data_IF_701813088333
#
_entry.id   IF_701813088333
#
_cell.length_a   1.000
_cell.length_b   1.000
_cell.length_c   1.000
_cell.angle_alpha   90.00
_cell.angle_beta   90.00
_cell.angle_gamma   90.00
#
_symmetry.space_group_name_H-M   'P 1'
#
loop_
_entity.id
_entity.type
_entity.pdbx_description
1 polymer ?
#
# COMPACT_ATOMS: atom_id res chain seq x y z
N UNK A 1 1.28 19.11 -2.30
CA UNK A 1 0.97 18.59 -1.51
C UNK A 1 1.31 18.09 -0.24
N UNK A 2 1.38 19.20 1.06
CA UNK A 2 1.66 18.24 2.42
C UNK A 2 0.89 17.67 2.76
N UNK A 3 1.20 16.29 3.11
CA UNK A 3 0.70 15.42 4.48
C UNK A 3 0.35 15.81 5.73
N UNK A 4 -0.58 16.40 5.67
CA UNK A 4 -1.13 16.39 7.36
C UNK A 4 -1.58 15.10 8.22
N UNK A 5 -0.52 13.96 8.47
CA UNK A 5 -0.88 13.53 8.94
C UNK A 5 -0.24 12.93 10.03
N UNK A 6 -0.57 12.47 11.11
CA UNK A 6 0.80 11.87 12.06
C UNK A 6 0.74 10.25 11.22
N UNK A 7 2.42 10.50 11.48
CA UNK A 7 2.78 8.80 11.11
C UNK A 7 3.45 8.09 12.15
N UNK A 8 2.37 6.75 12.14
CA UNK A 8 2.71 5.98 13.65
C UNK A 8 2.98 4.49 13.14
N UNK A 9 4.20 4.00 13.65
CA UNK A 9 4.74 2.25 13.56
C UNK A 9 3.23 1.73 13.65
N UNK A 10 3.10 0.72 12.23
CA UNK A 10 1.75 0.02 12.18
C UNK A 10 1.20 -0.75 13.45
N UNK A 11 2.60 -1.27 14.05
CA UNK A 11 1.70 -2.13 15.18
C UNK A 11 1.57 -1.47 16.36
N UNK A 12 1.21 0.10 16.29
CA UNK A 12 0.81 0.68 17.06
C UNK A 12 -0.52 1.17 16.61
N UNK A 13 -0.92 0.94 15.27
CA UNK A 13 -2.61 1.24 14.97
C UNK A 13 -3.06 -0.55 14.92
N UNK A 14 -2.28 -1.36 15.11
CA UNK A 14 -3.09 -3.05 14.40
C UNK A 14 -3.94 -2.91 15.44
N UNK A 15 -5.55 -2.54 15.56
CA UNK A 15 -6.38 -2.91 16.11
C UNK A 15 -7.10 -4.19 15.40
N UNK A 16 -8.21 -4.58 15.90
CA UNK A 16 -8.59 -6.12 14.71
C UNK A 16 -10.04 -5.36 13.72
N UNK A 17 -10.12 -3.64 13.97
CA UNK A 17 -10.60 -3.24 12.49
C UNK A 17 -10.03 -2.69 11.55
N UNK A 18 -8.56 -2.03 11.81
CA UNK A 18 -7.32 -2.25 11.24
C UNK A 18 -6.92 -3.56 10.27
N UNK A 19 -6.80 -4.31 11.13
CA UNK A 19 -6.24 -5.51 10.40
C UNK A 19 -7.07 -6.41 9.79
N UNK A 20 -8.31 -6.06 9.58
CA UNK A 20 -9.79 -6.62 8.68
C UNK A 20 -9.47 -5.91 7.56
N UNK A 21 -9.19 -4.46 7.25
CA UNK A 21 -9.21 -3.67 6.35
C UNK A 21 -7.65 -3.72 5.77
N UNK A 22 -6.67 -3.35 6.29
CA UNK A 22 -5.37 -3.28 5.98
C UNK A 22 -4.63 -4.92 5.76
N UNK A 23 -5.45 -5.87 6.15
CA UNK A 23 -4.78 -7.71 5.77
C UNK A 23 -5.28 -7.77 4.33
N UNK A 24 -6.32 -7.63 3.98
CA UNK A 24 -6.51 -7.73 2.07
C UNK A 24 -5.53 -6.93 1.17
N UNK A 25 -5.44 -5.42 1.82
CA UNK A 25 -4.27 -5.12 0.81
C UNK A 25 -2.92 -5.23 1.14
N UNK A 26 -2.64 -5.53 2.26
CA UNK A 26 -1.24 -5.89 2.51
C UNK A 26 -1.02 -7.52 1.55
N UNK A 27 -1.44 -8.20 1.40
CA UNK A 27 -2.05 -9.70 1.40
C UNK A 27 -1.69 -9.46 -0.36
N UNK A 28 -2.67 -8.53 -0.87
CA UNK A 28 -2.25 -8.38 -2.41
C UNK A 28 -0.98 -7.64 -2.67
N UNK A 29 -0.38 -6.69 -1.97
CA UNK A 29 0.87 -6.03 -2.07
C UNK A 29 1.94 -7.16 -2.06
N UNK A 30 1.94 -8.38 -0.97
CA UNK A 30 3.00 -9.31 -0.60
C UNK A 30 2.92 -10.21 -2.18
N UNK A 31 1.64 -10.17 -2.49
CA UNK A 31 1.58 -11.42 -3.60
C UNK A 31 2.14 -10.79 -4.47
N UNK A 32 1.52 -9.66 -4.88
CA UNK A 32 2.49 -8.83 -6.04
C UNK A 32 3.76 -8.72 -6.43
N UNK A 33 4.68 -8.43 -5.08
CA UNK A 33 6.15 -8.06 -4.71
C UNK A 33 6.70 -9.76 -4.67
N UNK A 34 5.84 -10.65 -4.25
CA UNK A 34 6.40 -12.09 -4.01
C UNK A 34 6.80 -13.10 -5.64
N UNK A 35 6.38 -12.20 -6.66
CA UNK A 35 6.61 -12.38 -7.78
C UNK A 35 7.38 -11.53 -9.09
N UNK A 36 8.11 -10.71 -7.85
CA UNK A 36 9.41 -10.22 -8.75
C UNK A 36 10.32 -10.90 -8.98
N UNK A 37 10.69 -10.64 -10.61
CA UNK A 37 12.08 -11.54 -11.21
C UNK A 37 13.08 -11.32 -10.32
N UNK A 38 13.46 -9.95 -10.05
CA UNK A 38 14.66 -9.57 -9.20
C UNK A 38 14.31 -8.66 -7.77
N UNK A 39 14.40 -8.98 -6.64
CA UNK A 39 14.61 -8.74 -5.32
C UNK A 39 15.37 -7.53 -5.47
N UNK A 40 16.38 -7.31 -5.77
CA UNK A 40 17.07 -6.56 -5.33
C UNK A 40 16.44 -4.86 -6.25
N UNK A 41 15.77 -5.59 -7.03
CA UNK A 41 15.54 -4.01 -7.62
C UNK A 41 13.97 -3.71 -6.62
N UNK A 42 13.84 -4.19 -5.76
CA UNK A 42 12.96 -3.61 -4.98
C UNK A 42 13.46 -3.32 -3.42
N UNK A 43 14.95 -2.78 -3.57
CA UNK A 43 15.33 -2.55 -2.79
C UNK A 43 15.52 -1.56 -1.80
N UNK A 44 15.19 -0.82 -1.12
CA UNK A 44 14.81 0.71 -0.29
C UNK A 44 13.55 0.79 -0.88
N UNK A 45 12.42 0.34 -1.06
CA UNK A 45 11.11 -0.03 -1.49
C UNK A 45 10.55 -0.25 0.62
N UNK A 46 9.46 0.92 0.25
CA UNK A 46 8.42 1.33 2.03
C UNK A 46 7.58 0.89 1.26
N UNK A 47 6.41 0.50 1.39
CA UNK A 47 4.80 0.51 1.41
C UNK A 47 4.42 1.17 2.82
N UNK A 48 3.25 2.36 2.36
CA UNK A 48 3.13 3.03 3.01
C UNK A 48 1.66 2.88 2.78
N UNK A 49 1.16 2.44 4.39
CA UNK A 49 -0.39 2.58 4.51
C UNK A 49 -0.63 4.08 5.01
N UNK A 50 -2.19 4.42 4.01
CA UNK A 50 -3.00 5.65 4.62
C UNK A 50 -4.12 5.43 4.43
N UNK A 51 -5.21 6.15 5.54
CA UNK A 51 -5.96 6.60 5.78
C UNK A 51 -6.47 7.76 5.01
N UNK A 52 -7.55 8.37 4.71
CA UNK A 52 -7.72 9.84 3.87
C UNK A 52 -9.33 9.86 4.82
N UNK A 53 -9.72 11.00 5.56
CA UNK A 53 -11.00 10.93 5.94
C UNK A 53 -11.52 12.10 4.30
N UNK A 54 -12.63 11.36 3.80
CA UNK A 54 -13.30 12.32 2.66
C UNK A 54 -14.95 12.23 3.19
N UNK A 55 -15.70 13.32 2.61
CA UNK A 55 -16.72 13.31 2.70
C UNK A 55 -17.90 11.97 2.60
N UNK A 56 -17.24 11.08 2.20
CA UNK A 56 -18.33 9.46 2.78
C UNK A 56 -17.74 8.75 3.52
N UNK A 57 -16.48 8.92 4.14
CA UNK A 57 -15.87 8.26 4.84
C UNK A 57 -14.38 7.93 5.24
N UNK A 58 -13.69 7.21 6.37
CA UNK A 58 -12.45 6.94 5.99
C UNK A 58 -11.61 5.58 4.57
N UNK A 59 -11.52 6.54 3.40
CA UNK A 59 -10.49 5.74 2.59
C UNK A 59 -9.28 5.09 2.92
N UNK A 60 -9.44 4.19 2.56
CA UNK A 60 -8.00 3.15 2.84
C UNK A 60 -7.13 3.25 1.71
N UNK A 61 -5.63 3.28 1.43
CA UNK A 61 -4.61 3.26 0.51
C UNK A 61 -3.46 2.39 0.82
N UNK A 62 -2.57 2.05 -0.20
CA UNK A 62 -0.95 2.36 0.14
C UNK A 62 -0.59 2.98 -1.23
N UNK A 63 0.97 3.70 -0.39
CA UNK A 63 1.82 4.23 -1.44
C UNK A 63 3.36 3.77 -1.09
N UNK A 64 3.66 3.29 -2.46
CA UNK A 64 5.24 3.08 -2.29
C UNK A 64 6.17 4.34 -2.15
N UNK A 65 6.69 4.36 -1.33
CA UNK A 65 8.22 5.34 -1.16
C UNK A 65 9.37 4.69 -1.47
N UNK A 66 10.33 5.31 -1.90
CA UNK A 66 11.56 4.55 -1.73
C UNK A 66 12.47 4.97 -3.38
N UNK A 67 13.51 4.78 -3.54
CA UNK A 67 14.16 4.72 -5.29
C UNK A 67 13.35 4.63 -6.34
N UNK A 68 12.76 5.69 -7.06
CA UNK A 68 12.41 5.62 -8.33
C UNK A 68 12.16 4.41 -8.99
N UNK A 69 13.02 3.42 -9.29
CA UNK A 69 12.88 2.19 -9.94
C UNK A 69 12.36 1.46 -9.16
N UNK A 70 12.55 1.35 -8.09
CA UNK A 70 12.02 0.53 -7.52
C UNK A 70 9.98 0.80 -6.83
N UNK A 71 10.35 2.07 -6.98
CA UNK A 71 8.59 2.37 -7.00
C UNK A 71 7.74 1.93 -8.42
N UNK A 72 8.57 2.24 -9.05
CA UNK A 72 8.07 1.82 -10.56
C UNK A 72 8.28 0.46 -11.03
N UNK A 73 9.18 -0.35 -10.62
CA UNK A 73 8.69 -1.60 -10.34
C UNK A 73 7.90 -2.10 -9.79
N UNK A 74 7.27 -1.92 -8.24
CA UNK A 74 6.13 -1.98 -7.67
C UNK A 74 5.00 -1.63 -7.96
N UNK A 75 5.05 -0.48 -8.80
CA UNK A 75 3.75 -0.47 -9.47
C UNK A 75 2.99 -1.12 -10.36
N UNK A 76 4.47 -1.45 -11.41
CA UNK A 76 3.75 -2.43 -12.68
C UNK A 76 3.63 -3.70 -12.22
N UNK A 77 4.58 -4.36 -11.06
CA UNK A 77 3.82 -5.89 -10.29
C UNK A 77 2.51 -5.92 -9.91
N UNK A 78 2.22 -4.27 -9.34
CA UNK A 78 0.80 -4.75 -8.59
C UNK A 78 -0.70 -4.39 -9.25
N UNK A 79 -0.04 -3.73 -10.87
CA UNK A 79 -1.18 -3.24 -11.49
C UNK A 79 -1.24 -4.42 -12.47
N UNK A 80 -0.02 -4.98 -12.85
CA UNK A 80 -0.20 -7.07 -13.50
C UNK A 80 -1.12 -7.61 -12.51
N UNK A 81 -0.97 -7.96 -11.12
CA UNK A 81 -1.69 -8.65 -10.29
C UNK A 81 -2.70 -8.04 -9.84
N UNK A 82 -3.36 -6.87 -10.10
CA UNK A 82 -4.85 -6.58 -9.70
C UNK A 82 -5.10 -5.87 -10.78
N UNK A 83 -5.88 -6.24 -11.60
CA UNK A 83 -7.20 -5.33 -12.04
C UNK A 83 -7.41 -4.13 -10.75
N UNK A 84 -7.35 -2.85 -10.99
CA UNK A 84 -7.98 -1.80 -9.41
C UNK A 84 -9.55 -2.43 -9.54
N UNK A 85 -9.47 -2.54 -7.77
CA UNK A 85 -10.96 -2.91 -7.49
C UNK A 85 -11.46 -1.83 -7.02
N UNK A 86 -12.14 -0.90 -8.10
CA UNK A 86 -13.00 0.24 -7.29
C UNK A 86 -13.88 0.10 -6.96
N UNK A 87 -13.78 0.22 -5.68
CA UNK A 87 -15.37 0.79 -4.84
C UNK A 87 -15.92 1.54 -4.93
N UNK A 88 -16.27 1.75 -6.07
CA UNK A 88 -17.05 2.84 -6.11
C UNK A 88 -18.58 2.29 -5.74
N UNK A 89 -19.18 2.77 -4.84
CA UNK A 89 -20.30 2.34 -4.95
C UNK A 89 -21.31 3.87 -5.62
#
# INVERSE_FOLDING_TARGET
>A
MEFEGEQRPLQTIWTHEAACIIGPLKATVENALGGAADLEELEGLKIIVYVEETETGAEWGFKFRGPAAAVNYAIYLVGRSSPVIDFRN
#
